data_IF_426073540417
#
_entry.id   IF_426073540417
#
_cell.length_a   1.000
_cell.length_b   1.000
_cell.length_c   1.000
_cell.angle_alpha   90.00
_cell.angle_beta   90.00
_cell.angle_gamma   90.00
#
_symmetry.space_group_name_H-M   'P 1'
#
loop_
_entity.id
_entity.type
_entity.pdbx_description
1 polymer ?
#
# COMPACT_ATOMS: atom_id res chain seq x y z
N UNK A 1 36.24 -5.13 3.54
CA UNK A 1 35.49 -5.12 2.24
C UNK A 1 35.60 -3.84 1.37
N UNK A 2 35.97 -2.82 1.37
CA UNK A 2 36.71 -1.75 0.67
C UNK A 2 36.89 -1.61 -0.79
N UNK A 3 37.90 -2.36 -1.15
CA UNK A 3 38.78 -2.30 -2.34
C UNK A 3 38.58 -3.16 -3.56
N UNK A 4 37.21 -3.93 -3.80
CA UNK A 4 37.16 -4.95 -4.78
C UNK A 4 36.22 -4.10 -5.89
N UNK A 5 35.56 -3.24 -4.82
CA UNK A 5 34.11 -2.21 -6.22
C UNK A 5 35.05 -1.40 -7.16
N UNK A 6 36.58 -1.01 -6.89
CA UNK A 6 36.63 0.20 -7.37
C UNK A 6 37.04 -0.37 -9.14
N UNK A 7 37.01 -1.26 -9.59
CA UNK A 7 37.68 -2.05 -11.18
C UNK A 7 36.81 -2.53 -11.48
N UNK A 8 35.47 -2.98 -11.34
CA UNK A 8 34.34 -3.59 -11.75
C UNK A 8 33.82 -2.53 -12.99
N UNK A 9 33.53 -2.00 -14.32
CA UNK A 9 33.03 -1.33 -14.82
C UNK A 9 31.45 -1.64 -14.40
N UNK A 10 30.86 -0.53 -15.17
CA UNK A 10 29.11 0.05 -14.50
C UNK A 10 28.55 -1.40 -14.60
N UNK A 11 28.59 -1.99 -15.63
CA UNK A 11 27.85 -3.54 -15.78
C UNK A 11 28.31 -4.20 -14.51
N UNK A 12 29.39 -4.70 -14.22
CA UNK A 12 29.75 -5.31 -13.26
C UNK A 12 29.39 -5.05 -11.69
N UNK A 13 29.73 -3.50 -11.92
CA UNK A 13 28.93 -3.53 -9.84
C UNK A 13 27.42 -3.35 -10.41
N UNK A 14 26.41 -3.85 -11.32
CA UNK A 14 25.57 -3.95 -11.50
C UNK A 14 24.80 -5.59 -11.55
N UNK A 15 25.83 -6.11 -11.88
CA UNK A 15 25.32 -7.72 -12.28
C UNK A 15 26.21 -8.17 -10.59
N UNK A 16 27.21 -7.65 -9.84
CA UNK A 16 27.58 -7.85 -8.24
C UNK A 16 26.83 -7.44 -7.34
N UNK A 17 25.77 -6.42 -7.55
CA UNK A 17 24.43 -5.69 -6.89
C UNK A 17 23.73 -6.90 -6.96
N UNK A 18 23.14 -7.67 -8.33
CA UNK A 18 22.32 -8.48 -8.55
C UNK A 18 22.44 -9.51 -7.91
N UNK A 19 23.80 -10.48 -7.94
CA UNK A 19 24.07 -11.58 -7.50
C UNK A 19 24.42 -11.39 -5.98
N UNK A 20 24.61 -10.65 -4.90
CA UNK A 20 25.19 -10.34 -4.25
C UNK A 20 23.57 -10.07 -3.47
N UNK A 21 22.71 -9.61 -3.56
CA UNK A 21 21.35 -9.46 -3.09
C UNK A 21 20.24 -9.32 -4.05
N UNK A 22 20.16 -11.16 -4.57
CA UNK A 22 19.40 -11.65 -5.59
C UNK A 22 18.06 -12.09 -4.44
N UNK A 23 18.03 -11.98 -3.34
CA UNK A 23 17.58 -12.60 -2.46
C UNK A 23 16.25 -11.20 -2.29
N UNK A 24 16.65 -10.31 -1.98
CA UNK A 24 16.53 -8.77 -2.03
C UNK A 24 15.47 -8.30 -3.57
N UNK A 25 15.77 -8.91 -4.45
CA UNK A 25 15.65 -8.89 -5.71
C UNK A 25 14.41 -9.58 -6.09
N UNK A 26 14.21 -10.87 -5.61
CA UNK A 26 13.50 -12.18 -5.97
C UNK A 26 12.28 -12.04 -6.59
N UNK A 27 11.29 -11.24 -5.24
CA UNK A 27 10.02 -10.83 -5.47
C UNK A 27 9.89 -9.81 -6.79
N UNK A 28 10.46 -8.54 -7.02
CA UNK A 28 10.36 -8.02 -8.30
C UNK A 28 10.62 -8.61 -9.84
N UNK A 29 11.65 -9.70 -9.11
CA UNK A 29 11.84 -10.72 -10.22
C UNK A 29 10.51 -11.71 -10.85
N UNK A 30 9.92 -11.97 -9.78
CA UNK A 30 8.95 -13.13 -9.41
C UNK A 30 8.04 -11.94 -9.99
N UNK A 31 7.06 -10.71 -9.77
CA UNK A 31 6.50 -10.11 -10.09
C UNK A 31 6.68 -9.72 -11.68
N UNK A 32 7.83 -9.44 -12.04
CA UNK A 32 7.98 -9.01 -13.39
C UNK A 32 7.71 -10.15 -14.09
N UNK A 33 8.28 -11.43 -13.83
CA UNK A 33 7.52 -12.51 -14.63
C UNK A 33 6.20 -13.19 -15.13
N UNK A 34 5.48 -12.60 -13.60
CA UNK A 34 3.94 -12.54 -13.39
C UNK A 34 3.38 -11.91 -15.09
N UNK A 35 3.61 -10.73 -14.75
CA UNK A 35 3.01 -9.53 -15.30
C UNK A 35 3.34 -9.49 -16.95
N UNK A 36 4.64 -10.35 -17.09
CA UNK A 36 5.02 -11.30 -18.58
C UNK A 36 4.42 -12.01 -18.84
N UNK A 37 4.08 -12.95 -18.15
CA UNK A 37 3.29 -14.14 -18.30
C UNK A 37 1.92 -13.91 -18.73
N UNK A 38 1.02 -13.27 -17.78
CA UNK A 38 0.02 -12.93 -18.29
C UNK A 38 -0.18 -11.80 -19.46
N UNK A 39 0.82 -11.27 -19.32
CA UNK A 39 0.39 -10.10 -20.92
C UNK A 39 0.71 -10.28 -21.75
N UNK A 40 1.45 -11.96 -22.21
CA UNK A 40 1.18 -12.69 -23.16
C UNK A 40 0.06 -13.87 -23.23
N UNK A 41 -0.05 -14.61 -22.15
CA UNK A 41 -1.63 -15.54 -21.81
C UNK A 41 -2.41 -14.65 -22.31
N UNK A 42 -2.93 -13.27 -22.02
CA UNK A 42 -4.30 -12.56 -22.52
C UNK A 42 -4.07 -11.65 -23.04
N UNK A 43 -3.32 -11.84 -24.33
CA UNK A 43 -3.02 -10.87 -25.42
C UNK A 43 -2.77 -9.18 -25.38
N UNK A 44 -2.04 -9.51 -24.13
CA UNK A 44 -2.25 -7.69 -23.52
C UNK A 44 -3.43 -7.47 -22.95
N UNK A 45 -4.55 -8.05 -22.72
CA UNK A 45 -5.19 -7.53 -21.65
C UNK A 45 -4.95 -7.35 -20.59
N UNK A 46 -4.21 -7.93 -19.69
CA UNK A 46 -4.03 -7.97 -18.40
C UNK A 46 -2.88 -6.70 -18.24
N UNK A 47 -2.74 -5.97 -19.53
CA UNK A 47 -1.48 -5.08 -19.28
C UNK A 47 -2.81 -3.41 -19.35
N UNK A 48 -3.70 -3.77 -20.07
CA UNK A 48 -4.70 -2.54 -20.18
C UNK A 48 -4.76 -1.40 -18.90
N UNK A 49 -4.85 -0.46 -19.44
CA UNK A 49 -4.63 0.78 -18.56
C UNK A 49 -6.09 0.43 -17.43
N UNK A 50 -7.12 0.44 -18.15
CA UNK A 50 -8.56 -0.60 -17.05
C UNK A 50 -8.05 -1.60 -15.88
N UNK A 51 -7.61 -2.77 -16.83
CA UNK A 51 -7.30 -3.87 -16.12
C UNK A 51 -6.50 -3.21 -14.87
N UNK A 52 -5.29 -2.51 -15.27
CA UNK A 52 -3.59 -2.14 -14.13
C UNK A 52 -4.41 -0.93 -12.85
N UNK A 53 -5.36 -0.44 -13.18
CA UNK A 53 -6.24 0.54 -12.26
C UNK A 53 -7.11 0.24 -11.28
N UNK A 54 -7.89 -1.02 -11.75
CA UNK A 54 -8.76 -2.06 -11.16
C UNK A 54 -7.78 -3.15 -10.08
N UNK A 55 -6.51 -3.40 -10.55
CA UNK A 55 -5.95 -4.04 -9.55
C UNK A 55 -5.51 -3.22 -8.43
N UNK A 56 -5.08 -2.12 -8.56
CA UNK A 56 -4.51 -0.78 -7.52
C UNK A 56 -5.67 -0.58 -6.85
N UNK A 57 -6.71 -0.32 -7.26
CA UNK A 57 -7.97 -0.44 -6.57
C UNK A 57 -8.60 -1.40 -5.48
N UNK A 58 -8.81 -2.66 -6.09
CA UNK A 58 -8.69 -3.93 -6.06
C UNK A 58 -8.05 -4.44 -4.45
N UNK A 59 -6.61 -3.74 -4.55
CA UNK A 59 -5.38 -4.31 -3.85
C UNK A 59 -5.16 -3.15 -2.64
N UNK A 60 -5.80 -1.90 -3.00
CA UNK A 60 -5.55 -0.66 -1.64
C UNK A 60 -6.16 -0.85 -0.84
N UNK A 61 -7.15 -1.87 -0.24
CA UNK A 61 -7.53 -2.14 1.28
C UNK A 61 -6.38 -3.05 2.18
N UNK A 62 -5.25 -3.73 1.24
CA UNK A 62 -4.33 -4.47 1.59
C UNK A 62 -3.45 -3.31 2.14
N UNK A 63 -3.10 -2.56 1.10
CA UNK A 63 -2.32 -1.87 1.08
C UNK A 63 -2.02 -0.58 2.87
N UNK A 64 -3.42 -0.24 2.63
CA UNK A 64 -3.75 0.15 3.93
C UNK A 64 -3.45 -0.80 5.51
N UNK A 65 -3.80 -1.68 5.27
CA UNK A 65 -3.84 -3.00 6.10
C UNK A 65 -2.26 -3.17 6.37
N UNK A 66 -1.37 -3.22 5.22
CA UNK A 66 -0.04 -3.72 5.83
C UNK A 66 0.62 -2.31 6.58
N UNK A 67 0.39 -1.34 5.61
CA UNK A 67 0.80 -0.15 6.48
C UNK A 67 0.42 -0.21 8.27
N UNK A 68 -0.61 -0.26 8.72
CA UNK A 68 -0.89 -0.86 9.91
C UNK A 68 0.16 -1.95 10.46
N UNK A 69 -0.02 -3.00 9.61
CA UNK A 69 0.66 -4.39 10.45
C UNK A 69 2.16 -3.92 10.11
N UNK A 70 2.87 -2.72 9.59
CA UNK A 70 3.87 -2.29 10.26
C UNK A 70 4.48 -1.83 11.29
N UNK A 71 3.29 -0.82 11.54
CA UNK A 71 3.66 -0.35 12.91
C UNK A 71 3.42 -1.20 13.91
N UNK A 72 2.72 -2.68 13.82
CA UNK A 72 2.82 -4.00 14.91
C UNK A 72 4.28 -4.05 14.73
N UNK A 73 4.54 -4.78 13.97
CA UNK A 73 5.84 -5.56 13.60
C UNK A 73 7.33 -4.89 13.66
N UNK A 74 6.55 -3.20 14.19
CA UNK A 74 8.16 -2.12 14.64
C UNK A 74 8.15 -2.66 15.79
N UNK A 75 7.10 -2.90 16.48
CA UNK A 75 7.35 -3.65 17.92
C UNK A 75 7.26 -4.88 18.02
N UNK A 76 7.74 -5.30 17.10
CA UNK A 76 8.20 -6.85 17.39
C UNK A 76 7.09 -7.71 17.71
N UNK A 77 5.61 -7.11 17.37
CA UNK A 77 4.60 -7.83 17.49
C UNK A 77 4.26 -8.93 16.21
N UNK A 78 3.20 -9.73 15.96
CA UNK A 78 1.91 -9.71 14.91
C UNK A 78 0.66 -9.86 15.25
N UNK A 79 0.18 -9.51 14.68
CA UNK A 79 -1.63 -9.80 14.36
C UNK A 79 -1.81 -10.24 13.61
N UNK A 80 -2.38 -11.88 13.94
CA UNK A 80 -2.96 -12.57 12.75
C UNK A 80 -4.49 -11.92 12.42
N UNK A 81 -5.34 -11.30 13.43
CA UNK A 81 -6.68 -11.10 12.54
C UNK A 81 -7.52 -10.36 12.43
N UNK A 82 -6.31 -9.38 11.65
CA UNK A 82 -6.53 -8.08 11.26
C UNK A 82 -7.52 -8.31 10.35
N UNK A 83 -7.17 -9.44 9.29
CA UNK A 83 -8.28 -9.69 8.14
C UNK A 83 -9.65 -10.00 8.67
N UNK A 84 -9.51 -10.70 9.53
CA UNK A 84 -11.18 -11.23 9.77
C UNK A 84 -11.96 -9.56 10.69
N UNK A 85 -10.94 -9.14 11.56
CA UNK A 85 -11.56 -8.23 12.17
C UNK A 85 -11.79 -6.63 11.20
N UNK A 86 -11.14 -6.62 10.32
CA UNK A 86 -11.18 -5.67 8.79
C UNK A 86 -12.82 -6.13 8.34
N UNK A 87 -12.42 -7.64 7.92
CA UNK A 87 -13.91 -8.25 7.34
C UNK A 87 -15.26 -8.14 7.98
N UNK A 88 -15.20 -8.14 9.88
CA UNK A 88 -16.44 -8.19 10.13
C UNK A 88 -16.63 -6.78 10.27
N UNK A 89 -15.97 -5.61 10.49
CA UNK A 89 -16.27 -4.33 10.77
C UNK A 89 -17.33 -3.62 9.38
N UNK A 90 -16.31 -4.10 8.07
CA UNK A 90 -17.03 -4.32 6.86
C UNK A 90 -18.39 -4.70 6.94
N UNK A 91 -18.49 -5.87 7.24
CA UNK A 91 -20.01 -6.29 7.47
C UNK A 91 -21.26 -5.95 8.69
N UNK A 92 -20.39 -5.59 9.49
CA UNK A 92 -21.04 -4.49 10.59
C UNK A 92 -21.56 -2.84 9.71
N UNK A 93 -20.66 -2.34 9.05
CA UNK A 93 -20.70 -0.98 8.05
C UNK A 93 -22.04 -1.35 6.94
N UNK A 94 -21.70 -2.11 6.72
CA UNK A 94 -22.93 -2.82 5.73
C UNK A 94 -24.06 -3.11 6.03
N UNK A 95 -24.41 -3.70 6.95
CA UNK A 95 -25.52 -4.30 7.83
C UNK A 95 -26.15 -2.82 8.98
N UNK A 96 -25.25 -1.84 9.38
CA UNK A 96 -26.11 -0.35 9.54
C UNK A 96 -26.22 0.90 8.55
N UNK A 97 -26.04 0.59 7.03
CA UNK A 97 -26.03 1.17 6.08
C UNK A 97 -27.66 0.35 5.35
N UNK A 98 -27.50 -0.52 5.26
CA UNK A 98 -28.51 -1.86 4.88
C UNK A 98 -29.88 -1.60 5.51
N UNK A 99 -29.50 -2.01 6.55
CA UNK A 99 -30.58 -2.76 7.28
C UNK A 99 -31.33 -1.76 8.52
N UNK A 100 -30.39 -1.22 8.89
CA UNK A 100 -30.33 -0.01 10.26
C UNK A 100 -30.54 1.62 9.40
N UNK A 101 -30.84 1.92 7.91
CA UNK A 101 -30.57 2.96 7.50
C UNK A 101 -29.45 4.11 8.14
N UNK A 102 -28.98 3.65 8.49
CA UNK A 102 -27.68 4.84 9.09
C UNK A 102 -26.86 5.18 7.87
N UNK A 103 -26.82 6.72 8.02
CA UNK A 103 -26.06 7.45 7.21
C UNK A 103 -24.35 7.39 6.90
N UNK A 104 -24.05 7.51 5.73
CA UNK A 104 -22.40 7.04 5.78
C UNK A 104 -21.61 7.46 6.53
N UNK A 105 -21.89 8.97 7.10
CA UNK A 105 -21.08 10.07 7.56
C UNK A 105 -20.87 9.83 9.17
N UNK A 106 -22.37 8.95 9.62
CA UNK A 106 -22.23 8.32 11.07
C UNK A 106 -21.77 7.14 10.74
N UNK A 107 -22.45 6.23 10.02
CA UNK A 107 -21.73 4.30 10.12
C UNK A 107 -19.93 4.74 10.25
N UNK A 108 -19.29 5.51 9.34
CA UNK A 108 -17.85 5.52 9.25
C UNK A 108 -17.23 5.53 10.09
N UNK A 109 -17.42 6.98 11.16
CA UNK A 109 -16.84 7.18 12.81
C UNK A 109 -17.50 5.80 13.85
N UNK A 110 -18.42 5.38 13.42
CA UNK A 110 -18.62 4.52 14.54
C UNK A 110 -18.08 3.40 14.44
N UNK A 111 -17.67 3.08 13.12
CA UNK A 111 -16.81 1.58 12.94
C UNK A 111 -15.63 1.77 13.39
N UNK A 112 -14.88 3.00 13.07
CA UNK A 112 -13.81 3.32 13.58
C UNK A 112 -13.51 3.40 14.72
N UNK A 113 -14.26 3.39 15.88
CA UNK A 113 -14.53 3.63 16.96
C UNK A 113 -14.27 2.45 17.11
N UNK A 114 -15.62 0.88 17.05
CA UNK A 114 -15.43 -0.86 17.50
C UNK A 114 -14.00 -0.77 17.07
N UNK A 115 -13.08 -0.33 15.63
CA UNK A 115 -12.23 -1.07 15.57
C UNK A 115 -10.95 -0.58 16.94
N UNK A 116 -10.93 0.88 17.21
CA UNK A 116 -10.09 1.27 17.94
C UNK A 116 -10.19 0.14 19.51
N UNK A 117 -11.53 0.47 19.74
CA UNK A 117 -12.14 -0.56 20.85
C UNK A 117 -11.88 -2.20 20.84
N UNK A 118 -11.78 -2.99 19.62
CA UNK A 118 -11.04 -3.91 19.85
C UNK A 118 -9.54 -3.92 19.81
N UNK A 119 -8.73 -3.47 19.16
CA UNK A 119 -7.51 -2.90 19.04
C UNK A 119 -7.23 -2.70 20.75
N UNK A 120 -7.64 -1.52 21.65
CA UNK A 120 -7.38 -1.54 22.92
C UNK A 120 -7.73 -2.94 23.46
N UNK A 121 -8.75 -3.68 23.56
CA UNK A 121 -8.84 -4.54 23.95
C UNK A 121 -7.78 -5.68 23.80
N UNK A 122 -7.52 -6.14 22.53
CA UNK A 122 -6.06 -6.44 22.48
C UNK A 122 -5.34 -6.19 23.16
N UNK A 123 -5.13 -5.20 22.87
CA UNK A 123 -3.80 -4.52 23.71
C UNK A 123 -3.55 -4.60 25.23
N UNK A 124 -4.87 -4.70 25.74
CA UNK A 124 -5.16 -4.66 27.21
C UNK A 124 -4.72 -6.54 27.33
N UNK A 125 -5.27 -6.94 26.56
CA UNK A 125 -5.00 -8.51 27.63
C UNK A 125 -2.96 -8.80 27.34
N UNK A 126 -2.51 -8.27 26.24
CA UNK A 126 -1.28 -8.27 25.67
C UNK A 126 -0.22 -7.94 26.84
N UNK A 127 -0.43 -6.61 27.12
CA UNK A 127 -0.11 -5.60 27.94
C UNK A 127 0.38 -5.49 29.65
N UNK A 128 -1.60 -5.86 29.97
CA UNK A 128 -2.14 -6.39 31.54
C UNK A 128 -2.35 -7.57 31.80
N UNK A 129 -2.25 -8.34 30.85
CA UNK A 129 -2.60 -10.25 31.19
C UNK A 129 -1.29 -10.86 31.11
N UNK A 130 -0.22 -10.30 30.17
CA UNK A 130 1.03 -10.74 29.67
C UNK A 130 0.46 -11.94 29.19
N UNK A 131 -0.46 -12.26 28.07
CA UNK A 131 -0.61 -13.10 27.17
C UNK A 131 0.41 -13.11 25.92
N UNK A 132 0.76 -13.61 24.78
CA UNK A 132 1.54 -13.65 24.35
C UNK A 132 0.45 -12.91 23.25
N UNK A 133 1.45 -11.83 22.18
CA UNK A 133 0.10 -11.37 20.89
C UNK A 133 -0.11 -12.23 20.31
N UNK A 134 0.65 -13.17 19.62
CA UNK A 134 0.17 -14.29 18.60
C UNK A 134 -0.39 -15.14 19.43
N UNK A 135 -0.72 -15.41 20.51
CA UNK A 135 -1.67 -16.22 21.23
C UNK A 135 -3.24 -15.37 21.01
N UNK A 136 -3.44 -14.23 21.86
CA UNK A 136 -4.24 -13.15 21.68
C UNK A 136 -4.98 -12.83 19.89
N UNK A 137 -4.30 -12.82 19.43
CA UNK A 137 -4.50 -12.44 17.94
C UNK A 137 -5.25 -13.50 17.04
N UNK A 138 -3.95 -14.49 17.52
CA UNK A 138 -5.07 -15.76 17.04
C UNK A 138 -6.18 -16.75 17.49
N UNK A 139 -6.84 -16.30 18.47
CA UNK A 139 -7.84 -16.20 19.53
C UNK A 139 -9.35 -14.98 19.02
N UNK A 140 -8.78 -14.08 18.80
CA UNK A 140 -9.23 -12.92 18.17
C UNK A 140 -9.73 -13.52 16.65
N UNK A 141 -9.06 -13.74 15.86
CA UNK A 141 -8.56 -14.54 14.25
C UNK A 141 -10.11 -15.01 14.51
N UNK A 142 -10.34 -16.20 15.07
CA UNK A 142 -10.77 -17.44 15.00
C UNK A 142 -12.58 -16.87 15.45
N UNK A 143 -12.50 -16.19 16.42
CA UNK A 143 -13.59 -15.11 17.02
C UNK A 143 -14.28 -14.53 16.45
N UNK A 144 -13.64 -13.29 15.49
CA UNK A 144 -14.30 -12.75 14.81
C UNK A 144 -14.55 -13.59 13.02
N UNK A 145 -13.63 -14.42 12.85
CA UNK A 145 -14.32 -15.08 11.79
C UNK A 145 -15.33 -15.87 11.82
N UNK A 146 -15.90 -16.19 12.92
CA UNK A 146 -16.94 -17.04 13.38
C UNK A 146 -18.20 -15.72 13.89
N UNK A 147 -18.04 -14.00 14.10
CA UNK A 147 -18.74 -13.31 14.18
C UNK A 147 -19.04 -13.22 12.59
N UNK A 148 -17.53 -12.90 12.30
CA UNK A 148 -18.21 -12.51 10.27
C UNK A 148 -19.43 -13.32 9.77
N UNK A 149 -18.95 -14.53 10.21
CA UNK A 149 -19.73 -15.92 9.72
C UNK A 149 -21.71 -15.70 10.15
N UNK A 150 -21.32 -15.46 10.96
CA UNK A 150 -22.91 -14.88 11.98
C UNK A 150 -23.10 -13.46 11.19
N UNK A 151 -22.87 -12.80 10.61
CA UNK A 151 -23.37 -11.36 10.23
C UNK A 151 -23.48 -11.70 8.90
N UNK A 152 -22.74 -12.44 8.13
CA UNK A 152 -23.22 -12.59 6.81
C UNK A 152 -24.30 -13.88 6.53
N UNK A 153 -24.39 -14.58 7.39
CA UNK A 153 -25.20 -15.86 7.26
C UNK A 153 -26.59 -15.86 6.51
N UNK A 154 -27.02 -15.02 7.05
CA UNK A 154 -28.57 -14.23 5.74
C UNK A 154 -28.55 -13.41 4.90
N UNK A 155 -27.19 -13.43 4.29
CA UNK A 155 -27.06 -12.50 2.94
C UNK A 155 -26.02 -12.66 2.11
N UNK A 156 -25.37 -13.79 2.51
CA UNK A 156 -24.04 -13.77 2.04
C UNK A 156 -22.80 -12.76 1.56
N UNK A 157 -23.21 -12.38 0.36
CA UNK A 157 -22.35 -11.18 -0.20
C UNK A 157 -23.61 -9.43 0.27
N UNK A 158 -23.43 -9.09 0.68
CA UNK A 158 -24.00 -7.63 1.08
C UNK A 158 -23.45 -6.54 0.03
N UNK A 159 -24.06 -6.07 -1.01
CA UNK A 159 -23.53 -5.44 -1.50
C UNK A 159 -24.50 -3.66 -1.21
N UNK A 160 -23.73 -2.88 -1.17
CA UNK A 160 -23.67 -1.22 -0.47
C UNK A 160 -24.58 -0.54 -1.74
N UNK A 161 -25.82 -0.34 -1.72
CA UNK A 161 -26.18 0.65 -2.90
C UNK A 161 -25.90 2.28 -2.59
N UNK A 162 -25.18 2.55 -1.90
CA UNK A 162 -24.64 3.97 -1.47
C UNK A 162 -23.66 4.51 -2.46
N UNK A 163 -23.96 5.37 -3.31
CA UNK A 163 -22.30 5.58 -4.82
C UNK A 163 -21.32 6.46 -3.57
N UNK A 164 -21.68 7.28 -2.51
CA UNK A 164 -20.51 7.76 -1.80
C UNK A 164 -19.63 7.05 -1.19
N UNK A 165 -20.73 5.79 -0.63
CA UNK A 165 -19.43 4.78 -0.35
C UNK A 165 -18.51 3.89 -1.05
N UNK A 166 -19.48 3.61 -2.18
CA UNK A 166 -18.59 2.99 -3.48
C UNK A 166 -17.34 3.76 -3.81
N UNK A 167 -17.07 4.73 -3.91
CA UNK A 167 -16.92 6.04 -4.41
C UNK A 167 -15.43 6.29 -3.43
N UNK A 168 -15.66 5.75 -2.25
CA UNK A 168 -14.05 5.31 -1.19
C UNK A 168 -13.13 4.65 -1.67
N UNK A 169 -13.44 3.46 -2.23
CA UNK A 169 -12.80 2.33 -3.09
C UNK A 169 -12.85 2.28 -4.53
N UNK A 170 -13.94 2.40 -5.17
CA UNK A 170 -14.02 2.29 -6.69
C UNK A 170 -14.24 4.02 -7.43
N UNK A 171 -14.41 4.95 -6.89
CA UNK A 171 -14.45 6.42 -6.73
C UNK A 171 -12.81 6.46 -7.64
N UNK A 172 -13.24 8.00 -8.53
CA UNK A 172 -11.78 8.98 -9.16
C UNK A 172 -12.17 10.15 -8.45
N UNK A 173 -10.90 11.00 -8.32
CA UNK A 173 -10.56 12.35 -8.20
C UNK A 173 -11.58 12.87 -9.09
N UNK A 174 -12.06 13.96 -8.92
CA UNK A 174 -12.53 14.98 -10.40
C UNK A 174 -11.35 15.62 -10.88
N UNK A 175 -11.34 15.32 -12.26
CA UNK A 175 -9.92 16.14 -12.89
C UNK A 175 -9.94 17.10 -13.36
N UNK A 176 -9.09 17.86 -13.42
CA UNK A 176 -8.63 19.50 -13.36
C UNK A 176 -8.98 19.99 -15.35
N UNK A 177 -8.58 18.55 -16.04
CA UNK A 177 -8.63 18.67 -17.28
C UNK A 177 -8.08 17.89 -18.38
N UNK A 178 -7.80 17.82 -19.04
CA UNK A 178 -7.21 16.62 -20.26
C UNK A 178 -6.37 17.38 -20.90
N UNK A 179 -4.79 16.33 -20.94
CA UNK A 179 -4.00 16.71 -21.77
C UNK A 179 -3.75 15.39 -22.74
N UNK A 180 -3.92 15.84 -23.60
CA UNK A 180 -3.97 14.87 -24.96
C UNK A 180 -4.32 13.72 -24.83
N UNK A 181 -5.85 13.84 -24.35
CA UNK A 181 -6.79 12.93 -24.08
C UNK A 181 -6.28 11.93 -22.91
N UNK A 182 -5.36 12.63 -21.70
CA UNK A 182 -5.28 11.50 -21.43
C UNK A 182 -5.50 12.75 -19.47
N UNK A 183 -6.04 12.09 -18.12
CA UNK A 183 -6.33 12.99 -17.00
C UNK A 183 -5.15 13.62 -16.62
N UNK A 184 -5.05 14.99 -16.73
CA UNK A 184 -4.36 15.90 -16.35
C UNK A 184 -3.43 16.11 -14.83
N UNK A 185 -4.89 15.77 -13.96
CA UNK A 185 -4.62 15.84 -12.74
C UNK A 185 -3.44 14.15 -11.95
N UNK A 186 -3.73 13.17 -12.70
CA UNK A 186 -2.60 11.91 -12.08
C UNK A 186 -1.08 11.91 -12.96
N UNK A 187 -1.21 12.56 -13.96
CA UNK A 187 0.23 13.63 -14.62
C UNK A 187 0.93 14.36 -13.98
N UNK A 188 0.74 15.41 -13.48
CA UNK A 188 0.92 16.40 -12.64
C UNK A 188 1.00 15.83 -11.08
N UNK A 189 0.23 15.11 -10.76
CA UNK A 189 0.54 14.07 -9.32
C UNK A 189 1.57 13.04 -9.55
N UNK A 190 1.61 12.58 -10.23
CA UNK A 190 2.94 11.40 -10.99
C UNK A 190 4.17 12.53 -11.17
N UNK A 191 4.25 13.46 -11.78
CA UNK A 191 5.61 14.61 -12.18
C UNK A 191 6.05 14.89 -10.90
N UNK A 192 4.61 15.41 -9.70
CA UNK A 192 5.41 15.79 -8.63
C UNK A 192 6.18 14.67 -7.43
N UNK A 193 5.31 13.77 -7.70
CA UNK A 193 5.86 12.31 -6.70
C UNK A 193 7.18 11.99 -7.59
N UNK A 194 7.41 12.46 -9.10
CA UNK A 194 9.02 11.83 -9.14
C UNK A 194 9.87 12.94 -9.09
N UNK A 195 9.60 14.70 -8.97
CA UNK A 195 10.18 14.98 -8.30
C UNK A 195 10.72 15.19 -7.09
N UNK A 196 9.65 14.85 -6.14
CA UNK A 196 10.10 14.98 -4.50
C UNK A 196 11.16 13.44 -4.55
N UNK A 197 10.79 12.85 -5.16
CA UNK A 197 11.55 10.99 -4.96
C UNK A 197 12.86 11.81 -5.35
N UNK A 198 13.44 12.52 -6.53
CA UNK A 198 14.56 12.44 -7.24
C UNK A 198 15.11 13.49 -6.22
N UNK A 199 14.54 14.66 -5.65
CA UNK A 199 15.14 15.43 -4.66
C UNK A 199 15.55 14.98 -3.27
N UNK A 200 14.75 14.03 -3.06
CA UNK A 200 14.82 12.91 -1.82
C UNK A 200 15.94 12.28 -1.83
N UNK A 201 16.15 11.55 -2.78
CA UNK A 201 17.28 10.89 -3.44
C UNK A 201 19.07 11.41 -3.46
N UNK A 202 19.00 12.63 -4.09
CA UNK A 202 19.82 13.61 -4.38
C UNK A 202 20.51 14.11 -2.50
N UNK A 203 19.73 14.45 -1.80
CA UNK A 203 19.38 15.10 -0.50
C UNK A 203 20.07 13.97 0.34
N UNK A 204 19.38 12.71 -0.18
CA UNK A 204 19.95 11.46 1.25
C UNK A 204 21.45 10.97 0.76
N UNK A 205 21.87 10.97 -0.59
CA UNK A 205 22.91 10.99 -1.10
C UNK A 205 24.20 11.63 -0.75
N UNK A 206 23.38 13.01 -0.51
CA UNK A 206 24.16 14.31 -0.02
C UNK A 206 25.32 13.69 1.65
N UNK A 207 23.60 13.84 2.24
CA UNK A 207 23.80 13.35 3.67
C UNK A 207 24.88 11.76 4.20
N UNK A 208 24.68 11.22 3.15
CA UNK A 208 25.43 10.34 3.56
C UNK A 208 26.69 10.13 3.13
N UNK A 209 27.36 10.71 1.89
CA UNK A 209 28.71 11.45 1.79
C UNK A 209 29.02 12.35 2.72
N UNK A 210 28.26 13.04 3.42
CA UNK A 210 28.96 14.00 4.39
C UNK A 210 29.26 13.22 5.73
N UNK A 211 28.70 11.95 6.22
CA UNK A 211 29.26 11.41 7.18
C UNK A 211 30.01 10.23 7.06
N UNK A 212 30.63 10.13 5.61
CA UNK A 212 31.73 9.05 4.87
C UNK A 212 31.15 7.93 4.79
N UNK A 213 29.63 7.84 4.92
CA UNK A 213 29.27 6.63 4.52
C UNK A 213 29.63 5.91 2.95
N UNK A 214 29.61 4.07 2.46
CA UNK A 214 29.50 4.18 1.52
C UNK A 214 28.34 4.50 0.44
N UNK A 215 28.55 5.43 -0.53
CA UNK A 215 27.54 5.58 -1.55
C UNK A 215 28.14 5.23 -2.88
N UNK A 216 26.77 4.32 -3.79
CA UNK A 216 26.86 3.85 -4.87
C UNK A 216 27.65 4.52 -6.09
N UNK A 217 28.60 4.13 -6.91
CA UNK A 217 28.84 4.84 -8.23
C UNK A 217 27.95 6.07 -8.35
N UNK A 218 28.53 7.26 -8.95
CA UNK A 218 27.50 7.92 -9.90
C UNK A 218 26.71 7.81 -11.20
N UNK A 219 27.41 6.52 -11.79
CA UNK A 219 26.33 6.22 -12.84
C UNK A 219 25.13 5.18 -12.15
N UNK A 220 25.76 4.37 -11.63
CA UNK A 220 24.56 3.53 -10.62
C UNK A 220 23.50 4.42 -10.19
N UNK A 221 23.51 4.98 -9.11
CA UNK A 221 22.86 6.14 -8.57
C UNK A 221 21.86 6.68 -9.81
N UNK A 222 22.51 7.34 -11.15
CA UNK A 222 21.73 8.21 -12.12
C UNK A 222 20.55 6.94 -12.50
N UNK A 223 21.11 5.68 -13.16
CA UNK A 223 20.49 4.42 -13.71
C UNK A 223 19.52 3.86 -12.92
N UNK A 224 19.84 3.90 -11.50
CA UNK A 224 18.71 3.13 -10.08
C UNK A 224 17.60 4.51 -10.34
N UNK A 225 17.56 5.83 -10.09
CA UNK A 225 16.90 6.71 -9.87
C UNK A 225 15.99 6.93 -11.33
N UNK A 226 16.65 6.80 -12.45
CA UNK A 226 15.82 7.34 -13.22
C UNK A 226 14.64 5.69 -13.79
N UNK A 227 15.79 4.24 -13.35
CA UNK A 227 14.80 3.32 -13.88
C UNK A 227 13.31 3.54 -12.91
N UNK A 228 13.86 3.86 -11.47
CA UNK A 228 12.48 4.13 -10.45
C UNK A 228 11.47 4.87 -10.86
N UNK A 229 12.09 6.35 -11.68
CA UNK A 229 11.36 7.63 -12.58
C UNK A 229 10.57 7.45 -13.13
N UNK A 230 11.02 6.10 -14.25
CA UNK A 230 10.23 5.31 -15.60
C UNK A 230 8.94 4.88 -14.91
N UNK A 231 9.26 3.70 -13.92
CA UNK A 231 7.99 3.20 -13.37
C UNK A 231 7.32 4.02 -12.75
N UNK A 232 7.35 4.88 -11.65
CA UNK A 232 6.33 5.73 -11.61
C UNK A 232 5.71 6.76 -12.39
N UNK A 233 6.46 7.03 -13.62
CA UNK A 233 6.01 7.69 -14.68
C UNK A 233 4.79 6.86 -15.91
N UNK A 234 5.31 5.80 -15.95
CA UNK A 234 4.61 4.38 -16.35
C UNK A 234 3.30 4.10 -15.72
N UNK A 235 3.04 4.07 -14.15
CA UNK A 235 2.05 3.85 -13.53
C UNK A 235 1.16 5.57 -13.88
N UNK A 236 1.47 6.40 -13.38
CA UNK A 236 0.91 7.98 -13.64
C UNK A 236 0.46 7.58 -14.89
N UNK A 237 0.99 7.56 -16.15
CA UNK A 237 0.47 7.39 -17.72
C UNK A 237 -0.54 6.30 -17.48
N UNK A 238 -0.70 5.32 -16.96
CA UNK A 238 -1.28 4.25 -17.21
C UNK A 238 -2.81 4.32 -16.18
N UNK A 239 -2.74 5.17 -15.25
CA UNK A 239 -4.07 5.60 -14.50
C UNK A 239 -4.54 7.15 -15.36
N UNK A 240 -3.99 7.74 -16.44
CA UNK A 240 -4.38 8.77 -16.76
C UNK A 240 -5.07 8.50 -17.94
N UNK A 241 -4.69 7.37 -18.68
CA UNK A 241 -5.38 6.74 -19.67
C UNK A 241 -6.80 6.16 -19.36
N UNK A 242 -7.31 5.79 -18.06
CA UNK A 242 -8.27 5.32 -17.67
C UNK A 242 -9.29 6.21 -17.25
N UNK A 243 -9.10 6.21 -15.99
CA UNK A 243 -10.23 7.22 -15.72
C UNK A 243 -9.65 7.76 -14.27
N UNK A 244 -8.17 8.52 -14.29
CA UNK A 244 -7.57 8.97 -13.76
C UNK A 244 -6.82 8.94 -12.55
N UNK A 245 -6.82 9.56 -11.43
CA UNK A 245 -6.67 9.48 -9.96
C UNK A 245 -7.55 8.65 -9.13
N UNK A 246 -7.66 7.74 -8.59
CA UNK A 246 -8.29 6.89 -7.88
C UNK A 246 -8.49 7.47 -6.54
N UNK A 247 -9.58 7.78 -5.88
CA UNK A 247 -9.87 8.06 -4.35
C UNK A 247 -8.70 6.57 -3.18
N UNK A 248 -8.39 5.38 -3.68
CA UNK A 248 -7.58 4.33 -2.98
C UNK A 248 -6.58 4.96 -3.39
N UNK A 249 -5.55 5.73 -3.76
CA UNK A 249 -4.31 5.79 -4.05
C UNK A 249 -3.91 6.96 -3.02
N UNK A 250 -5.14 8.16 -2.74
CA UNK A 250 -5.14 8.92 -2.02
C UNK A 250 -5.39 8.61 -0.77
N UNK A 251 -6.46 7.47 -0.14
CA UNK A 251 -6.25 6.82 1.25
C UNK A 251 -4.82 6.20 1.49
N UNK A 252 -3.92 5.50 0.35
CA UNK A 252 -3.16 4.65 0.86
C UNK A 252 -2.05 6.07 1.08
N UNK A 253 -2.08 6.85 0.54
CA UNK A 253 -0.89 7.97 0.36
C UNK A 253 -0.94 9.08 1.72
N UNK A 254 -2.25 9.24 2.26
CA UNK A 254 -3.07 9.62 3.58
C UNK A 254 -2.38 8.75 4.70
N UNK A 255 -2.80 7.33 4.38
CA UNK A 255 -2.24 6.96 5.74
C UNK A 255 -0.97 6.24 5.83
N UNK A 256 0.11 5.80 4.86
CA UNK A 256 1.17 5.95 4.29
C UNK A 256 2.18 7.48 5.50
N UNK A 257 1.39 8.75 4.97
CA UNK A 257 2.13 9.99 5.33
C UNK A 257 1.64 9.96 6.91
N UNK A 258 0.08 9.42 7.54
CA UNK A 258 0.08 9.40 8.77
C UNK A 258 0.58 8.99 9.60
N UNK A 259 1.32 7.49 9.63
CA UNK A 259 1.67 6.44 10.07
C UNK A 259 3.30 6.89 10.15
N UNK A 260 3.93 7.72 8.92
CA UNK A 260 5.58 8.23 8.66
C UNK A 260 5.81 9.01 9.78
N UNK A 261 4.46 10.10 10.06
CA UNK A 261 4.46 11.39 11.01
C UNK A 261 4.45 10.17 12.46
N UNK A 262 3.44 9.97 12.48
CA UNK A 262 3.21 9.16 13.56
C UNK A 262 4.52 8.60 14.28
N UNK A 263 5.91 7.72 13.28
CA UNK A 263 6.85 7.59 13.60
C UNK A 263 8.07 8.42 13.69
N UNK A 264 7.66 9.64 13.45
CA UNK A 264 8.95 11.17 13.37
C UNK A 264 8.64 11.53 14.37
N UNK A 265 7.16 11.71 15.22
CA UNK A 265 6.96 12.19 16.65
C UNK A 265 6.88 11.44 17.56
N UNK A 266 7.26 10.13 17.75
CA UNK A 266 7.31 9.22 18.77
C UNK A 266 8.69 9.46 19.62
N UNK A 267 8.23 10.05 20.75
CA UNK A 267 9.84 9.82 21.81
C UNK A 267 10.49 9.11 21.57
N UNK A 268 11.57 8.48 21.47
CA UNK A 268 12.39 7.62 21.82
C UNK A 268 11.84 7.18 22.94
#
# INVERSE_FOLDING_TARGET
>A
MKTETKNKGVLGELLWMLQTRIRDYAMYIALAAIFILFGVATGGSFLSPRNLTNLINQTGYIAVMAVAMTLILIICEIDLSVGYVSGFLGAVTAIMMIDWHINLWLAIPIVLVFGVLIGAAKGLIVTKMGVPAFVTTLAFEFAFRGLLSLATSKNGTMPIPVDAFNAISNGFVPDIGEIAGMHALSLIVGAAVIVLMVFSRIKNRKKLQKYNFPVSSKPVFIISTVFVAVIIGAVAVVLSLYRGLSWTIVIVAAVVLVAFIYLLVRPN
#
